data_IF_151293860328
#
_entry.id   IF_151293860328
#
_cell.length_a   1.000
_cell.length_b   1.000
_cell.length_c   1.000
_cell.angle_alpha   90.00
_cell.angle_beta   90.00
_cell.angle_gamma   90.00
#
_symmetry.space_group_name_H-M   'P 1'
#
loop_
_entity.id
_entity.type
_entity.pdbx_description
1 polymer ?
#
# COMPACT_ATOMS: atom_id res chain seq x y z
N UNK A 1 16.46 1.69 -5.42
CA UNK A 1 15.76 1.18 -4.47
C UNK A 1 15.72 0.28 -3.62
N UNK A 2 15.21 0.07 -2.72
CA UNK A 2 14.75 -1.52 -2.19
C UNK A 2 13.68 -1.44 -1.11
N UNK A 3 13.03 -2.46 -1.18
CA UNK A 3 11.42 -2.56 -0.11
C UNK A 3 11.82 -3.74 0.56
N UNK A 4 11.48 -3.50 2.03
CA UNK A 4 11.63 -4.70 3.12
C UNK A 4 11.10 -4.46 4.05
N UNK A 5 10.52 -5.49 5.12
CA UNK A 5 9.48 -5.46 6.04
C UNK A 5 10.18 -4.13 6.99
N UNK A 6 9.09 -3.58 7.59
CA UNK A 6 9.11 -2.65 8.69
C UNK A 6 9.47 -3.71 10.02
N UNK A 7 10.75 -2.51 11.30
CA UNK A 7 11.13 -3.25 12.18
C UNK A 7 10.55 -2.32 13.39
N UNK A 8 10.35 -2.87 14.55
CA UNK A 8 10.17 -1.73 15.67
C UNK A 8 11.41 -0.40 16.00
N UNK A 9 12.78 -0.63 14.87
CA UNK A 9 13.65 0.04 15.45
C UNK A 9 13.06 1.03 14.12
N UNK A 10 12.95 0.77 13.33
CA UNK A 10 12.38 1.90 12.20
C UNK A 10 11.70 2.84 12.82
N UNK A 11 11.06 2.56 13.97
CA UNK A 11 9.34 3.73 14.31
C UNK A 11 10.47 5.30 14.74
N UNK A 12 11.38 5.23 15.13
CA UNK A 12 11.66 6.68 15.09
C UNK A 12 11.97 7.53 14.07
N UNK A 13 12.68 6.80 12.79
CA UNK A 13 12.61 7.55 11.56
C UNK A 13 11.31 7.81 11.31
N UNK A 14 10.66 6.59 11.30
CA UNK A 14 8.85 7.11 10.67
C UNK A 14 8.23 8.24 11.63
N UNK A 15 8.79 8.93 12.46
CA UNK A 15 8.33 9.71 13.17
C UNK A 15 8.62 11.34 12.22
N UNK A 16 9.77 11.03 11.24
CA UNK A 16 10.25 12.02 10.67
C UNK A 16 9.69 12.01 9.33
N UNK A 17 8.60 11.20 8.99
CA UNK A 17 7.81 10.98 7.66
C UNK A 17 7.33 12.27 7.30
N UNK A 18 7.31 12.62 6.12
CA UNK A 18 6.17 14.01 5.89
C UNK A 18 5.12 13.44 5.14
N UNK A 19 4.02 13.17 6.04
CA UNK A 19 2.56 13.54 5.37
C UNK A 19 1.80 14.02 6.21
N UNK A 20 1.36 15.48 5.27
CA UNK A 20 0.49 15.86 6.19
C UNK A 20 -1.26 15.77 5.46
N UNK A 21 -1.26 15.18 3.92
CA UNK A 21 -2.26 14.99 3.23
C UNK A 21 -3.21 13.62 3.65
N UNK A 22 -3.91 13.39 4.74
CA UNK A 22 -4.95 12.17 5.06
C UNK A 22 -5.95 12.37 4.70
N UNK A 23 -6.09 12.66 3.48
CA UNK A 23 -7.53 12.66 3.04
C UNK A 23 -7.89 11.23 2.38
N UNK A 24 -6.80 10.32 2.49
CA UNK A 24 -7.33 9.17 1.70
C UNK A 24 -6.55 7.71 1.80
N UNK A 25 -5.74 8.31 3.07
CA UNK A 25 -4.25 7.58 3.63
C UNK A 25 -4.39 7.56 5.50
N UNK A 26 -3.40 7.35 5.86
CA UNK A 26 -3.07 7.31 7.47
C UNK A 26 -1.42 7.18 7.15
N UNK A 27 -1.37 8.38 8.14
CA UNK A 27 0.24 8.79 8.55
C UNK A 27 0.84 6.86 9.09
N UNK A 28 1.98 6.54 8.37
CA UNK A 28 2.87 5.44 8.96
C UNK A 28 2.85 5.48 10.47
N UNK A 29 3.45 6.20 11.09
CA UNK A 29 3.05 6.04 12.65
C UNK A 29 1.73 5.49 13.22
N UNK A 30 0.70 6.03 12.67
CA UNK A 30 -0.48 5.51 13.05
C UNK A 30 -0.68 4.14 12.48
N UNK A 31 -0.30 4.12 11.29
CA UNK A 31 -0.32 2.58 10.54
C UNK A 31 -0.03 1.45 11.41
N UNK A 32 1.12 2.04 11.62
CA UNK A 32 2.28 0.47 12.42
C UNK A 32 1.52 0.35 13.75
N UNK A 33 0.71 1.21 14.69
CA UNK A 33 0.23 1.01 15.92
C UNK A 33 -0.52 -0.47 16.31
N UNK A 34 -0.61 -0.84 14.91
CA UNK A 34 -1.98 -2.01 14.96
C UNK A 34 -1.15 -3.15 13.29
N UNK A 35 -0.44 -4.11 13.80
CA UNK A 35 0.01 -4.86 12.77
C UNK A 35 -0.34 -6.14 12.97
N UNK A 36 -1.83 -6.11 13.81
CA UNK A 36 -2.10 -7.89 13.85
C UNK A 36 -2.70 -8.17 12.49
N UNK A 37 -2.34 -9.37 11.60
CA UNK A 37 -2.53 -9.58 10.62
C UNK A 37 -2.49 -8.79 9.55
N UNK A 38 -1.05 -7.80 9.53
CA UNK A 38 -0.60 -6.67 8.62
C UNK A 38 0.99 -6.87 8.56
N UNK A 39 1.70 -6.78 7.31
CA UNK A 39 2.81 -6.60 7.18
C UNK A 39 2.62 -5.02 6.74
N UNK A 40 4.00 -4.36 7.27
CA UNK A 40 4.07 -3.08 6.77
C UNK A 40 5.44 -2.82 6.49
N UNK A 41 5.66 -2.89 5.31
CA UNK A 41 7.00 -2.21 4.03
C UNK A 41 7.12 -1.09 3.81
N UNK A 42 8.92 -0.91 4.45
CA UNK A 42 9.11 0.52 4.13
C UNK A 42 9.81 0.27 2.00
N UNK A 43 10.07 1.15 1.44
CA UNK A 43 10.14 1.50 0.46
C UNK A 43 12.06 2.34 0.72
N UNK A 44 12.92 2.17 0.47
CA UNK A 44 13.97 3.14 0.94
C UNK A 44 15.25 3.57 0.00
N UNK A 45 15.28 4.55 -0.13
CA UNK A 45 16.60 5.46 -1.29
C UNK A 45 17.72 5.75 -0.40
N UNK A 46 19.07 5.38 -0.33
CA UNK A 46 20.31 5.75 0.25
C UNK A 46 19.96 5.41 1.55
N UNK A 47 18.86 4.24 2.30
CA UNK A 47 18.85 4.37 3.29
C UNK A 47 18.15 4.48 4.27
N UNK A 48 17.21 6.04 3.54
CA UNK A 48 16.24 6.98 3.93
C UNK A 48 14.80 5.98 3.48
N UNK A 49 13.74 6.51 4.37
CA UNK A 49 12.60 5.48 3.91
C UNK A 49 11.89 6.82 3.26
N UNK A 50 11.29 6.35 2.04
CA UNK A 50 10.30 7.00 1.13
C UNK A 50 9.11 7.24 1.00
N UNK A 51 8.98 5.87 1.15
CA UNK A 51 7.18 5.47 0.60
C UNK A 51 7.19 4.15 1.84
N UNK A 52 6.05 4.40 2.26
CA UNK A 52 5.45 2.70 2.79
C UNK A 52 4.15 2.59 2.42
N UNK A 53 3.84 1.32 3.23
CA UNK A 53 2.33 0.40 2.71
C UNK A 53 2.13 -0.42 3.48
N UNK A 54 1.10 -1.08 3.88
CA UNK A 54 0.26 -2.16 4.86
C UNK A 54 -0.41 -3.11 3.67
N UNK A 55 0.40 -4.50 3.79
CA UNK A 55 -0.54 -5.22 2.96
C UNK A 55 -1.05 -5.95 4.30
N UNK A 56 -1.88 -5.90 4.13
CA UNK A 56 -3.32 -6.50 5.26
C UNK A 56 -3.46 -8.11 4.87
N UNK A 57 -3.22 -9.12 5.66
CA UNK A 57 -3.83 -10.35 5.54
C UNK A 57 -5.12 -10.51 6.21
N UNK A 58 -5.71 -9.71 6.77
CA UNK A 58 -6.93 -10.13 7.63
C UNK A 58 -8.33 -10.05 6.43
N UNK A 59 -9.49 -10.45 7.39
CA UNK A 59 -10.69 -10.05 6.86
C UNK A 59 -11.31 -9.05 6.23
N UNK A 60 -11.09 -7.48 6.05
CA UNK A 60 -11.09 -6.63 5.13
C UNK A 60 -11.11 -6.98 3.78
N UNK A 61 -10.32 -7.67 3.69
CA UNK A 61 -10.09 -7.99 1.94
C UNK A 61 -11.53 -8.43 1.51
N UNK A 62 -12.46 -9.40 2.27
CA UNK A 62 -13.11 -9.74 1.51
C UNK A 62 -14.25 -8.70 1.24
N UNK A 63 -14.60 -7.67 1.66
CA UNK A 63 -15.56 -6.54 1.82
C UNK A 63 -15.13 -5.85 0.36
N UNK A 64 -13.58 -6.05 -0.19
CA UNK A 64 -13.18 -5.64 -1.21
C UNK A 64 -13.65 -6.91 -2.29
N UNK A 65 -13.83 -8.16 -2.14
CA UNK A 65 -14.08 -9.33 -2.81
C UNK A 65 -12.47 -10.02 -3.17
N UNK A 66 -12.06 -9.87 -2.45
CA UNK A 66 -10.63 -10.86 -2.30
C UNK A 66 -10.70 -12.08 -1.81
N UNK A 67 -9.76 -12.76 -2.26
CA UNK A 67 -10.05 -14.37 -1.87
C UNK A 67 -8.37 -14.88 -0.37
N UNK A 68 -8.99 -16.10 0.25
CA UNK A 68 -8.50 -16.00 0.99
C UNK A 68 -6.33 -16.05 1.27
N UNK A 69 -6.09 -16.12 -0.15
CA UNK A 69 -4.82 -16.08 -1.03
C UNK A 69 -4.83 -14.44 -0.84
N UNK A 70 -4.98 -13.68 -1.02
CA UNK A 70 -5.44 -12.15 -1.35
C UNK A 70 -5.05 -11.37 -0.05
N UNK A 71 -3.97 -10.57 -0.54
CA UNK A 71 -3.52 -9.20 0.69
C UNK A 71 -4.06 -7.80 -0.19
N UNK A 72 -4.71 -7.35 1.23
CA UNK A 72 -5.32 -5.73 0.96
C UNK A 72 -4.45 -5.09 1.10
N UNK A 73 -3.97 -3.79 -0.03
CA UNK A 73 -2.76 -3.15 -0.13
C UNK A 73 -4.00 -1.95 0.47
N UNK A 74 -3.06 -1.05 1.38
CA UNK A 74 -3.84 -0.02 2.26
C UNK A 74 -1.98 0.98 2.88
N UNK A 75 -3.02 2.03 3.21
CA UNK A 75 -1.72 3.38 3.82
C UNK A 75 -0.99 3.13 2.68
N UNK A 76 -1.16 3.04 1.73
CA UNK A 76 0.12 3.38 0.57
C UNK A 76 0.24 4.82 0.59
N UNK A 77 1.59 5.39 0.94
CA UNK A 77 2.19 6.53 0.27
C UNK A 77 3.43 6.88 0.42
N UNK A 78 3.79 7.90 -0.53
CA UNK A 78 5.42 8.80 -0.60
C UNK A 78 5.51 9.85 0.22
N UNK A 79 6.68 9.85 1.12
CA UNK A 79 6.77 11.07 2.11
C UNK A 79 6.77 12.16 1.09
N UNK A 80 6.41 13.54 1.68
CA UNK A 80 5.86 14.65 0.60
C UNK A 80 7.20 15.25 0.46
N UNK A 81 8.33 15.12 0.92
CA UNK A 81 9.71 15.53 0.73
C UNK A 81 10.40 14.72 -0.55
N UNK A 82 9.57 13.88 -1.09
CA UNK A 82 10.26 12.57 -1.67
C UNK A 82 9.39 12.31 -3.21
N UNK A 83 8.31 13.38 -3.66
CA UNK A 83 7.12 12.99 -4.22
C UNK A 83 7.68 13.76 -5.85
N UNK A 84 7.11 13.24 -6.52
CA UNK A 84 7.38 13.24 -8.19
C UNK A 84 8.53 12.69 -8.57
N UNK A 85 9.30 11.62 -8.30
CA UNK A 85 10.55 11.33 -8.37
C UNK A 85 10.20 9.86 -8.71
N UNK A 86 9.43 9.18 -9.03
CA UNK A 86 8.65 8.03 -9.28
C UNK A 86 8.73 6.72 -7.94
N UNK A 87 9.23 7.44 -6.86
CA UNK A 87 9.12 6.38 -5.80
C UNK A 87 8.19 5.31 -5.52
N UNK A 88 6.74 5.76 -5.43
CA UNK A 88 5.68 4.39 -5.71
C UNK A 88 5.31 3.78 -6.33
N UNK A 89 5.91 4.00 -7.71
CA UNK A 89 5.67 3.50 -9.00
C UNK A 89 6.71 2.24 -9.06
N UNK A 90 8.11 2.37 -8.43
CA UNK A 90 9.01 1.68 -8.48
C UNK A 90 8.72 0.81 -6.92
N UNK A 91 7.98 1.12 -5.99
CA UNK A 91 8.05 0.51 -5.27
C UNK A 91 6.46 -0.48 -5.19
N UNK A 92 5.45 -0.09 -5.74
CA UNK A 92 4.73 -0.69 -6.32
C UNK A 92 5.32 -2.16 -7.25
N UNK A 93 5.96 -1.69 -8.20
CA UNK A 93 6.71 -2.46 -9.56
C UNK A 93 7.64 -3.59 -8.27
N UNK A 94 8.20 -3.57 -7.10
CA UNK A 94 9.19 -4.62 -6.32
C UNK A 94 8.17 -5.46 -5.64
N UNK A 95 6.89 -5.25 -5.50
CA UNK A 95 6.08 -5.74 -4.36
C UNK A 95 5.50 -7.57 -4.90
N UNK A 96 5.44 -7.30 -6.30
CA UNK A 96 5.27 -9.16 -6.80
C UNK A 96 6.35 -9.72 -6.37
N UNK A 97 7.93 -9.50 -6.64
CA UNK A 97 8.52 -10.61 -6.19
C UNK A 97 8.75 -10.45 -5.10
N UNK A 98 8.79 -9.55 -4.39
CA UNK A 98 8.90 -9.23 -2.68
C UNK A 98 7.80 -10.94 -2.13
N UNK A 99 7.19 -10.34 -2.72
CA UNK A 99 5.51 -11.05 -1.69
C UNK A 99 6.10 -12.84 -2.38
N UNK A 100 6.25 -12.82 -3.42
CA UNK A 100 7.00 -14.54 -4.18
C UNK A 100 7.97 -14.74 -3.19
N UNK A 101 8.85 -13.99 -2.90
CA UNK A 101 9.65 -14.55 -1.81
C UNK A 101 10.05 -14.73 -0.45
N UNK A 102 9.25 -13.81 0.13
CA UNK A 102 8.79 -13.58 1.75
C UNK A 102 6.94 -13.74 1.88
N UNK A 103 6.58 -14.00 1.17
CA UNK A 103 4.71 -14.46 1.57
C UNK A 103 4.49 -15.07 0.47
N UNK A 104 5.01 -16.22 0.10
CA UNK A 104 4.34 -16.99 -1.49
C UNK A 104 3.35 -17.48 -0.97
N UNK A 105 2.51 -17.63 0.08
CA UNK A 105 1.19 -18.01 0.24
C UNK A 105 0.09 -17.34 -0.46
N UNK A 106 0.46 -16.19 -0.15
CA UNK A 106 -0.78 -15.02 -1.08
C UNK A 106 -0.34 -14.87 -2.82
N UNK A 107 -0.96 -14.85 -3.45
CA UNK A 107 -1.38 -15.00 -5.03
C UNK A 107 -2.00 -13.70 -5.70
N UNK A 108 -2.13 -12.69 -4.54
CA UNK A 108 -2.91 -11.39 -5.44
C UNK A 108 -2.79 -10.16 -4.38
N UNK A 109 -2.63 -9.01 -5.15
CA UNK A 109 -3.14 -7.63 -4.15
C UNK A 109 -4.65 -7.30 -4.65
N UNK A 110 -5.58 -6.72 -3.66
CA UNK A 110 -6.73 -6.32 -3.91
C UNK A 110 -6.38 -5.34 -3.05
N UNK A 111 -7.08 -3.80 -3.53
CA UNK A 111 -7.30 -2.62 -2.62
C UNK A 111 -8.44 -1.49 -3.64
N UNK A 112 -8.83 -0.85 -2.53
CA UNK A 112 -9.72 0.16 -2.90
C UNK A 112 -9.16 1.84 -3.13
N UNK A 113 -9.75 2.34 -4.13
CA UNK A 113 -8.87 3.41 -4.15
C UNK A 113 -10.00 4.58 -4.44
N UNK A 114 -10.57 6.04 -3.54
CA UNK A 114 -11.34 7.11 -3.70
C UNK A 114 -11.26 7.36 -5.06
N UNK A 115 -12.49 6.95 -5.57
CA UNK A 115 -12.90 7.70 -7.16
C UNK A 115 -12.36 9.28 -7.60
N UNK A 116 -12.00 9.85 -6.74
CA UNK A 116 -11.86 11.17 -6.56
C UNK A 116 -10.31 10.84 -6.26
N UNK A 117 -9.35 10.51 -6.33
CA UNK A 117 -8.09 10.31 -5.92
C UNK A 117 -7.84 9.60 -7.45
N UNK A 118 -7.58 10.58 -8.76
CA UNK A 118 -7.53 9.90 -10.06
C UNK A 118 -5.66 9.80 -9.86
N UNK A 119 -4.62 10.54 -9.08
CA UNK A 119 -3.40 10.29 -9.17
C UNK A 119 -3.16 8.99 -8.64
N UNK A 120 -3.50 8.48 -7.70
CA UNK A 120 -3.20 6.84 -7.38
C UNK A 120 -3.86 6.36 -8.12
N UNK A 121 -5.37 5.90 -8.57
CA UNK A 121 -5.42 5.55 -10.08
C UNK A 121 -4.87 5.20 -11.12
N UNK A 122 -4.45 6.34 -11.09
CA UNK A 122 -3.87 6.35 -12.55
C UNK A 122 -2.56 5.39 -11.97
N UNK A 123 -1.25 5.54 -11.23
CA UNK A 123 -0.73 5.15 -10.43
C UNK A 123 -0.59 3.06 -10.57
N UNK A 124 -1.83 3.15 -10.11
CA UNK A 124 -2.08 1.38 -9.94
C UNK A 124 -2.28 0.95 -11.24
N UNK A 125 -3.09 1.27 -12.10
CA UNK A 125 -3.21 1.19 -13.75
C UNK A 125 -1.66 1.16 -14.12
N UNK A 126 -1.15 1.84 -14.26
CA UNK A 126 0.34 1.86 -14.78
C UNK A 126 1.42 0.90 -14.26
N UNK A 127 1.07 0.15 -13.10
CA UNK A 127 1.96 -0.56 -12.29
C UNK A 127 1.52 -1.79 -12.66
N UNK A 128 0.25 -1.99 -13.43
CA UNK A 128 -0.47 -3.49 -13.71
C UNK A 128 -1.45 -4.01 -13.20
N UNK A 129 -2.29 -3.22 -12.05
CA UNK A 129 -3.63 -3.59 -11.26
C UNK A 129 -4.64 -3.41 -12.28
N UNK A 130 -5.48 -4.46 -12.60
CA UNK A 130 -6.84 -3.99 -13.27
C UNK A 130 -7.36 -3.70 -12.15
N UNK A 131 -8.61 -2.71 -13.16
CA UNK A 131 -9.83 -2.54 -12.47
C UNK A 131 -10.78 -3.62 -12.05
N UNK A 132 -11.65 -3.53 -11.10
CA UNK A 132 -12.36 -4.48 -11.32
C UNK A 132 -13.92 -3.76 -11.23
N UNK A 133 -15.20 -4.51 -11.03
CA UNK A 133 -16.43 -4.21 -11.58
C UNK A 133 -16.51 -4.05 -10.35
N UNK A 134 -16.32 -4.28 -9.46
CA UNK A 134 -16.90 -3.89 -8.13
C UNK A 134 -16.95 -2.20 -7.48
N UNK A 135 -18.26 -1.67 -6.75
CA UNK A 135 -17.35 -0.38 -6.06
C UNK A 135 -18.01 -1.11 -4.64
N UNK A 136 -17.26 0.37 -3.82
CA UNK A 136 -17.47 -0.04 -2.41
C UNK A 136 -17.60 1.55 -1.65
N UNK A 137 -18.53 1.66 -1.28
CA UNK A 137 -18.89 2.72 0.11
C UNK A 137 -17.99 2.85 1.01
N UNK A 138 -16.93 3.76 1.09
CA UNK A 138 -16.23 3.97 2.11
C UNK A 138 -16.80 5.33 2.90
N UNK A 139 -16.05 5.70 3.88
CA UNK A 139 -16.73 6.89 4.76
C UNK A 139 -16.37 8.25 4.12
N UNK A 140 -15.16 8.16 3.26
CA UNK A 140 -14.61 9.10 2.54
C UNK A 140 -15.44 9.36 0.91
N UNK A 141 -16.48 8.25 0.72
CA UNK A 141 -16.83 8.06 -0.64
C UNK A 141 -17.13 6.94 -1.49
N UNK A 142 -17.16 6.63 -2.72
CA UNK A 142 -17.29 5.57 -3.36
C UNK A 142 -15.78 5.18 -3.88
N UNK A 143 -15.46 3.77 -3.69
CA UNK A 143 -13.59 3.62 -3.74
C UNK A 143 -14.24 2.31 -5.43
N UNK A 144 -13.32 2.49 -6.02
CA UNK A 144 -13.15 1.84 -7.05
C UNK A 144 -11.86 0.38 -6.77
N UNK A 145 -12.04 -0.86 -7.54
CA UNK A 145 -11.22 -1.90 -6.38
C UNK A 145 -9.86 -2.04 -7.84
N UNK A 146 -9.28 -2.41 -7.43
CA UNK A 146 -8.28 -2.92 -8.51
C UNK A 146 -7.60 -4.27 -8.02
N UNK A 147 -7.02 -5.26 -8.61
CA UNK A 147 -6.15 -6.16 -8.21
C UNK A 147 -5.15 -6.63 -9.00
N UNK A 148 -4.23 -6.95 -8.69
CA UNK A 148 -2.73 -7.35 -9.48
C UNK A 148 -2.45 -8.65 -8.64
N UNK A 149 -2.64 -9.82 -10.16
CA UNK A 149 -2.06 -11.11 -9.80
C UNK A 149 -0.87 -10.90 -9.53
N UNK A 150 -0.27 -11.89 -8.72
CA UNK A 150 1.18 -12.23 -8.34
C UNK A 150 1.42 -14.08 -8.74
#
# INVERSE_FOLDING_TARGET
>A
MQIRFYRSSDREALQSYHLTDLRFTSHPIQAVADLENRYAILGLVEHQIVTFLILDAGEKKFTYGGQPESLLLRSFSTDEDFQMRGYGSQTLKLLPDFIREYLPMYKSIILGVNERNQVASYLYRETGFSKQPQRILGPAGWQEVYELKI
#
